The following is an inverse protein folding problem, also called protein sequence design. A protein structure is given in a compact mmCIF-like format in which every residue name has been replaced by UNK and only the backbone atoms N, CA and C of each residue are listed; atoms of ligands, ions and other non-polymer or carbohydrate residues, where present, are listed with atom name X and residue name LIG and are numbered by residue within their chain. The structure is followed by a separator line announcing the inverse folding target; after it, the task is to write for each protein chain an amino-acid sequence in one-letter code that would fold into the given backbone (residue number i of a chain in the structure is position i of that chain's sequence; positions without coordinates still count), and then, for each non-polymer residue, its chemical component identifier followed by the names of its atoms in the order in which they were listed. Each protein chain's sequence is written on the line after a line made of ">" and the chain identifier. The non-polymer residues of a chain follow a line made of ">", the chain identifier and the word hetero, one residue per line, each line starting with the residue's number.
data_IF_294163469622
#
_entry.id   IF_294163469622
#
_cell.length_a   1.000
_cell.length_b   1.000
_cell.length_c   1.000
_cell.angle_alpha   90.00
_cell.angle_beta   90.00
_cell.angle_gamma   90.00
#
_symmetry.space_group_name_H-M   'P 1'
#
loop_
_entity.id
_entity.type
_entity.pdbx_description
1 polymer ?
#
# COMPACT_ATOMS: atom_id res chain seq x y z
N UNK A 1 -50.21 45.34 17.01
CA UNK A 1 -49.57 44.53 15.82
C UNK A 1 -48.46 44.33 15.78
N UNK A 2 -47.59 44.88 16.41
CA UNK A 2 -46.22 44.40 16.48
C UNK A 2 -45.67 43.51 17.08
N UNK A 3 -46.11 43.25 18.27
CA UNK A 3 -45.86 42.23 19.52
C UNK A 3 -45.97 40.50 18.77
N UNK A 4 -46.58 40.28 17.96
CA UNK A 4 -46.81 38.98 17.20
C UNK A 4 -45.81 38.77 16.33
N UNK A 5 -45.54 39.86 15.31
CA UNK A 5 -44.53 39.91 14.30
C UNK A 5 -43.28 39.81 14.86
N UNK A 6 -42.46 40.21 15.98
CA UNK A 6 -41.78 40.34 16.82
C UNK A 6 -40.91 38.82 17.48
N UNK A 7 -42.36 38.42 17.67
CA UNK A 7 -41.91 37.34 18.35
C UNK A 7 -41.76 35.85 16.96
N UNK A 8 -42.72 35.87 15.80
CA UNK A 8 -42.43 34.97 14.92
C UNK A 8 -40.96 35.61 14.69
N UNK A 9 -40.19 36.60 14.14
CA UNK A 9 -39.03 37.00 13.80
C UNK A 9 -38.08 36.13 14.69
N UNK A 10 -38.65 36.46 15.96
CA UNK A 10 -37.37 35.56 16.96
C UNK A 10 -37.58 33.98 17.16
N UNK A 11 -38.75 33.25 17.03
CA UNK A 11 -38.89 32.02 16.96
C UNK A 11 -38.12 31.63 15.62
N UNK A 12 -38.45 32.23 14.80
CA UNK A 12 -37.75 31.97 12.94
C UNK A 12 -35.89 32.18 13.47
N UNK A 13 -35.55 32.85 14.12
CA UNK A 13 -33.84 33.37 14.21
C UNK A 13 -33.61 32.16 15.09
N UNK A 14 -34.44 31.85 16.14
CA UNK A 14 -34.11 30.54 17.66
C UNK A 14 -34.25 29.47 16.60
N UNK A 15 -35.11 29.06 15.74
CA UNK A 15 -35.12 27.52 15.34
C UNK A 15 -33.98 27.60 13.69
N UNK A 16 -33.42 28.93 13.48
CA UNK A 16 -32.36 28.55 12.13
C UNK A 16 -31.20 28.74 13.43
N UNK A 17 -30.87 29.17 14.20
CA UNK A 17 -29.76 28.88 15.06
C UNK A 17 -29.24 28.21 15.73
N UNK A 18 -30.25 27.04 16.16
CA UNK A 18 -30.43 25.58 16.12
C UNK A 18 -30.03 24.98 15.33
N UNK A 19 -30.49 24.82 14.06
CA UNK A 19 -30.46 23.97 13.29
C UNK A 19 -29.00 24.67 12.46
N UNK A 20 -28.47 25.09 12.50
CA UNK A 20 -27.17 25.56 12.33
C UNK A 20 -25.67 25.40 12.97
N UNK A 21 -26.00 25.08 14.47
CA UNK A 21 -25.70 24.66 15.28
C UNK A 21 -25.41 23.33 15.08
N UNK A 22 -26.42 22.35 15.07
CA UNK A 22 -26.47 20.98 14.61
C UNK A 22 -25.42 20.84 13.39
N UNK A 23 -25.99 21.61 12.39
CA UNK A 23 -24.95 21.24 11.09
C UNK A 23 -23.18 21.37 11.03
N UNK A 24 -23.07 22.84 12.20
CA UNK A 24 -21.55 22.76 12.60
C UNK A 24 -20.79 21.58 13.55
N UNK A 25 -21.88 21.26 14.57
CA UNK A 25 -21.10 19.97 15.21
C UNK A 25 -21.39 18.47 14.14
N UNK A 26 -22.04 18.34 13.16
CA UNK A 26 -21.61 17.39 11.65
C UNK A 26 -20.67 17.35 10.97
N UNK A 27 -20.27 18.80 11.04
CA UNK A 27 -18.79 19.41 9.98
C UNK A 27 -17.72 18.86 11.11
N UNK A 28 -17.81 19.35 12.33
CA UNK A 28 -16.71 18.71 13.11
C UNK A 28 -16.51 17.46 13.30
N UNK A 29 -17.72 16.55 13.27
CA UNK A 29 -17.69 14.80 13.08
C UNK A 29 -16.78 14.28 11.99
N UNK A 30 -17.39 14.94 11.08
CA UNK A 30 -17.03 14.83 9.66
C UNK A 30 -15.71 14.82 9.34
N UNK A 31 -14.78 16.07 9.70
CA UNK A 31 -13.95 16.71 10.02
C UNK A 31 -12.64 15.63 11.03
N UNK A 32 -13.18 15.15 11.94
CA UNK A 32 -12.63 13.95 12.71
C UNK A 32 -11.96 13.04 11.73
N UNK A 33 -12.98 12.02 11.14
CA UNK A 33 -13.13 11.19 10.14
C UNK A 33 -11.97 11.20 9.24
N UNK A 34 -12.24 12.66 8.75
CA UNK A 34 -11.55 12.71 7.52
C UNK A 34 -9.83 12.84 7.86
N UNK A 35 -9.80 13.49 9.13
CA UNK A 35 -8.44 13.85 9.68
C UNK A 35 -7.67 12.12 9.93
N UNK A 36 -8.64 11.23 10.44
CA UNK A 36 -8.41 9.84 10.63
C UNK A 36 -8.05 8.83 9.33
N UNK A 37 -8.85 9.34 8.49
CA UNK A 37 -8.73 8.75 6.75
C UNK A 37 -7.43 9.41 6.35
N UNK A 38 -7.18 10.28 6.15
CA UNK A 38 -6.17 10.90 6.00
C UNK A 38 -4.78 10.49 6.61
N UNK A 39 -4.74 10.09 7.75
CA UNK A 39 -3.84 10.08 8.27
C UNK A 39 -2.83 8.18 8.16
N UNK A 40 -4.28 7.76 8.20
CA UNK A 40 -4.71 6.33 7.93
C UNK A 40 -4.18 5.72 6.09
N UNK A 41 -4.22 6.96 5.43
CA UNK A 41 -3.86 6.64 4.05
C UNK A 41 -1.99 6.91 3.68
N UNK A 42 -1.86 7.99 4.26
CA UNK A 42 -0.94 8.37 4.73
C UNK A 42 0.68 7.25 4.67
N UNK A 43 -0.32 6.72 5.91
CA UNK A 43 0.44 5.34 6.63
C UNK A 43 0.59 3.94 5.45
N UNK A 44 -0.65 4.15 4.90
CA UNK A 44 -0.68 2.66 4.13
C UNK A 44 0.06 3.43 2.57
N UNK A 45 0.30 4.53 2.07
CA UNK A 45 0.74 4.90 0.88
C UNK A 45 2.00 4.69 1.50
N UNK A 46 2.60 5.06 2.53
CA UNK A 46 4.09 5.42 3.12
C UNK A 46 4.86 3.53 3.01
N UNK A 47 3.51 3.08 3.33
CA UNK A 47 4.00 0.61 3.85
C UNK A 47 4.34 0.71 2.32
N UNK A 48 3.49 1.20 1.26
CA UNK A 48 3.24 0.59 -0.30
C UNK A 48 4.66 1.10 -0.96
N UNK A 49 4.94 1.85 -0.67
CA UNK A 49 6.52 3.11 -1.35
C UNK A 49 7.41 2.26 -0.71
N UNK A 50 7.84 1.76 0.90
CA UNK A 50 8.84 1.28 1.85
C UNK A 50 8.76 -0.37 0.98
N UNK A 51 7.69 -0.36 0.78
CA UNK A 51 7.28 -2.45 0.79
C UNK A 51 7.79 -2.70 -1.31
N UNK A 52 7.61 -1.43 -1.85
CA UNK A 52 7.85 -1.25 -3.30
C UNK A 52 9.78 -1.30 -3.67
N UNK A 53 9.72 -0.41 -2.86
CA UNK A 53 11.68 -0.33 -2.59
C UNK A 53 12.11 -1.59 -2.30
N UNK A 54 11.64 -2.34 -1.18
CA UNK A 54 12.16 -3.30 -0.51
C UNK A 54 11.79 -4.59 -1.69
N UNK A 55 11.10 -5.01 -2.01
CA UNK A 55 10.60 -6.03 -3.30
C UNK A 55 11.88 -5.65 -4.61
N UNK A 56 12.00 -4.06 -4.83
CA UNK A 56 12.60 -3.96 -5.77
C UNK A 56 14.09 -4.14 -5.65
N UNK A 57 14.83 -4.02 -4.10
CA UNK A 57 16.28 -4.15 -4.20
C UNK A 57 15.94 -5.74 -3.56
N UNK A 58 15.14 -6.42 -3.31
CA UNK A 58 15.36 -8.04 -3.44
C UNK A 58 15.07 -8.77 -4.84
N UNK A 59 14.55 -8.11 -5.75
CA UNK A 59 15.03 -8.38 -6.86
C UNK A 59 16.42 -8.29 -7.67
N UNK A 60 17.27 -7.11 -7.35
CA UNK A 60 18.27 -6.63 -7.88
C UNK A 60 19.19 -7.46 -6.86
N UNK A 61 19.29 -7.78 -5.71
CA UNK A 61 19.83 -9.17 -5.57
C UNK A 61 20.20 -10.92 -6.28
N UNK A 62 18.50 -11.08 -6.49
CA UNK A 62 18.48 -12.14 -7.06
C UNK A 62 19.02 -11.98 -8.19
N UNK A 63 18.93 -10.88 -9.08
CA UNK A 63 19.41 -11.02 -10.45
C UNK A 63 21.12 -11.02 -10.34
N UNK A 64 21.35 -10.66 -9.18
CA UNK A 64 23.03 -10.14 -9.14
C UNK A 64 23.53 -11.48 -8.86
N UNK A 65 23.11 -12.42 -7.92
CA UNK A 65 23.46 -13.83 -7.86
C UNK A 65 23.15 -14.61 -9.13
N UNK A 66 22.24 -14.44 -9.68
CA UNK A 66 22.09 -15.35 -11.22
C UNK A 66 22.77 -15.21 -11.83
N UNK A 67 22.86 -13.60 -11.93
CA UNK A 67 24.32 -13.37 -13.17
C UNK A 67 25.19 -13.69 -12.38
N UNK A 68 25.89 -13.68 -11.07
CA UNK A 68 27.24 -14.32 -10.61
C UNK A 68 27.30 -16.51 -10.91
N UNK A 69 26.03 -16.81 -10.49
CA UNK A 69 25.74 -17.66 -10.67
C UNK A 69 25.78 -18.66 -12.02
N UNK A 70 25.16 -17.90 -13.27
CA UNK A 70 25.51 -18.31 -14.35
C UNK A 70 26.69 -17.93 -15.16
N UNK A 71 27.42 -17.19 -14.53
CA UNK A 71 29.27 -16.49 -14.67
C UNK A 71 29.89 -18.41 -14.17
N UNK A 72 29.58 -18.64 -12.67
CA UNK A 72 30.08 -19.43 -12.40
C UNK A 72 29.80 -20.40 -13.18
N UNK A 73 28.82 -21.01 -13.33
CA UNK A 73 28.44 -22.38 -14.20
C UNK A 73 28.95 -22.28 -15.51
N UNK A 74 28.55 -21.14 -16.24
CA UNK A 74 29.21 -21.13 -17.61
C UNK A 74 30.57 -21.44 -17.60
N UNK A 75 31.80 -20.64 -16.64
CA UNK A 75 33.43 -21.05 -16.74
C UNK A 75 33.63 -22.63 -16.00
N UNK A 76 32.29 -23.14 -15.26
CA UNK A 76 32.76 -24.77 -14.70
C UNK A 76 32.30 -25.43 -16.52
N UNK A 77 31.59 -25.39 -16.74
CA UNK A 77 31.18 -25.88 -18.22
C UNK A 77 32.22 -25.95 -19.64
N UNK A 78 32.73 -24.56 -19.40
CA UNK A 78 33.99 -24.57 -20.16
C UNK A 78 35.22 -25.54 -19.90
N UNK A 79 35.70 -25.28 -18.67
CA UNK A 79 36.80 -26.06 -17.83
C UNK A 79 36.73 -27.54 -17.83
N UNK A 80 35.20 -27.94 -18.03
CA UNK A 80 34.60 -29.36 -18.28
C UNK A 80 35.13 -29.74 -19.78
N UNK A 81 35.02 -28.87 -20.47
CA UNK A 81 35.56 -28.75 -22.33
C UNK A 81 37.31 -29.32 -22.27
N UNK A 82 38.09 -28.36 -21.23
CA UNK A 82 39.14 -28.72 -21.47
C UNK A 82 39.80 -30.02 -20.46
N UNK A 83 38.97 -31.15 -19.87
CA UNK A 83 39.63 -32.02 -19.60
C UNK A 83 39.55 -33.43 -20.20
N UNK A 84 38.86 -33.08 -21.73
CA UNK A 84 39.01 -33.97 -23.01
C UNK A 84 40.51 -33.69 -23.32
N UNK A 85 41.05 -32.52 -23.15
CA UNK A 85 42.23 -32.04 -24.04
C UNK A 85 43.55 -32.68 -23.25
N UNK A 86 43.27 -32.31 -22.10
CA UNK A 86 44.33 -32.22 -21.21
C UNK A 86 45.35 -33.60 -21.29
N UNK A 87 46.12 -33.98 -20.98
CA UNK A 87 47.60 -34.88 -21.15
C UNK A 87 48.11 -35.32 -19.82
N UNK A 88 48.25 -34.07 -18.86
CA UNK A 88 48.82 -34.86 -17.95
C UNK A 88 47.83 -34.87 -17.08
N UNK A 89 48.03 -35.75 -16.40
CA UNK A 89 46.77 -36.32 -15.20
C UNK A 89 46.56 -35.87 -13.56
N UNK A 90 48.01 -35.40 -13.44
CA UNK A 90 47.85 -34.17 -12.02
C UNK A 90 47.28 -32.53 -12.50
N UNK A 91 47.34 -32.36 -13.69
CA UNK A 91 46.37 -31.29 -13.60
C UNK A 91 45.21 -31.97 -14.10
N UNK A 92 44.76 -33.03 -14.84
CA UNK A 92 43.28 -32.99 -14.75
C UNK A 92 42.59 -32.82 -13.58
N UNK A 93 43.37 -33.87 -12.33
CA UNK A 93 42.82 -33.93 -10.89
C UNK A 93 42.61 -32.62 -10.20
N UNK A 94 43.34 -31.75 -10.68
CA UNK A 94 43.27 -30.35 -9.99
C UNK A 94 42.40 -29.24 -10.57
N UNK A 95 42.09 -29.74 -12.27
CA UNK A 95 41.21 -28.67 -12.72
C UNK A 95 39.91 -29.61 -12.64
N UNK A 96 39.62 -30.89 -12.08
CA UNK A 96 38.36 -31.84 -11.92
C UNK A 96 38.08 -31.48 -10.42
N UNK A 97 38.87 -30.74 -9.36
CA UNK A 97 38.40 -30.74 -8.34
C UNK A 97 38.14 -29.20 -7.80
N UNK A 98 38.38 -28.04 -8.97
CA UNK A 98 38.63 -26.98 -9.40
C UNK A 98 36.62 -26.49 -9.81
N UNK A 99 36.49 -27.73 -10.68
CA UNK A 99 35.26 -27.96 -11.58
C UNK A 99 33.99 -27.89 -10.28
N UNK A 100 33.95 -28.92 -9.58
CA UNK A 100 32.83 -29.19 -8.21
C UNK A 100 32.89 -28.44 -7.36
N UNK A 101 34.21 -27.46 -6.68
CA UNK A 101 34.08 -26.08 -6.26
C UNK A 101 33.29 -24.89 -6.59
N UNK A 102 33.49 -24.77 -8.18
CA UNK A 102 32.74 -24.08 -8.37
C UNK A 102 31.01 -24.52 -8.61
N UNK A 103 30.91 -25.94 -8.83
CA UNK A 103 29.25 -26.45 -8.34
C UNK A 103 28.98 -26.29 -7.68
N UNK A 104 29.46 -26.35 -6.14
CA UNK A 104 29.35 -26.42 -4.82
C UNK A 104 28.91 -24.77 -4.77
N UNK A 105 29.87 -23.82 -5.60
CA UNK A 105 29.76 -22.60 -5.62
C UNK A 105 28.31 -22.06 -6.01
N UNK A 106 27.98 -22.73 -7.59
CA UNK A 106 26.87 -22.35 -7.93
C UNK A 106 24.99 -23.20 -7.10
N UNK A 107 25.80 -24.00 -7.10
CA UNK A 107 24.79 -24.25 -5.62
C UNK A 107 24.04 -23.85 -4.68
N UNK A 108 24.92 -23.27 -4.23
CA UNK A 108 25.01 -22.04 -2.69
C UNK A 108 24.54 -21.08 -2.97
N UNK A 109 24.85 -20.24 -4.34
CA UNK A 109 24.24 -19.63 -5.20
C UNK A 109 22.62 -19.44 -5.34
N UNK A 110 22.25 -20.73 -5.61
CA UNK A 110 20.93 -20.90 -5.99
C UNK A 110 20.30 -20.76 -4.60
N UNK A 111 20.54 -21.91 -3.61
CA UNK A 111 19.51 -22.35 -2.30
C UNK A 111 21.04 -21.84 -1.20
N UNK A 112 19.88 -20.94 -0.27
CA UNK A 112 21.31 -20.71 1.05
C UNK A 112 20.36 -20.60 1.86
N UNK A 113 19.74 -21.47 2.59
CA UNK A 113 18.50 -21.18 3.68
C UNK A 113 19.43 -20.32 4.97
N UNK A 114 20.30 -20.98 5.63
CA UNK A 114 20.77 -20.70 6.79
C UNK A 114 21.00 -19.45 6.73
N UNK A 115 21.38 -18.49 5.61
CA UNK A 115 21.08 -16.56 5.69
C UNK A 115 20.11 -16.63 5.00
N UNK A 116 19.72 -17.01 4.47
CA UNK A 116 17.91 -16.51 3.50
C UNK A 116 18.34 -15.63 2.32
N UNK A 117 19.85 -15.83 1.64
CA UNK A 117 20.14 -15.20 0.91
C UNK A 117 20.38 -15.46 -0.45
N UNK A 118 20.37 -17.17 -0.96
CA UNK A 118 19.98 -17.68 -1.78
C UNK A 118 18.98 -17.01 -2.81
N UNK A 119 19.01 -17.31 -3.97
CA UNK A 119 18.07 -16.64 -4.96
C UNK A 119 16.89 -17.38 -4.76
N UNK A 120 16.39 -18.08 -4.34
CA UNK A 120 15.17 -18.84 -4.15
C UNK A 120 14.32 -18.48 -2.86
N UNK A 121 15.60 -18.36 -1.99
CA UNK A 121 14.76 -17.14 -0.81
C UNK A 121 14.47 -16.03 -0.80
N UNK A 122 15.46 -14.96 -1.65
CA UNK A 122 15.19 -13.82 -2.16
C UNK A 122 14.26 -13.23 -3.12
N UNK A 123 13.87 -14.37 -3.33
CA UNK A 123 12.60 -14.22 -4.81
C UNK A 123 11.56 -14.45 -3.96
N UNK A 124 11.13 -15.43 -3.35
CA UNK A 124 10.33 -15.57 -2.12
C UNK A 124 9.70 -14.62 -1.37
N UNK A 125 11.15 -14.25 -0.49
CA UNK A 125 11.05 -12.58 0.42
C UNK A 125 10.31 -11.57 -0.56
N UNK A 126 10.94 -10.97 -2.11
CA UNK A 126 10.21 -10.56 -3.07
C UNK A 126 9.28 -10.18 -3.68
N UNK A 127 8.66 -11.78 -3.28
CA UNK A 127 7.28 -12.08 -3.66
C UNK A 127 6.02 -11.58 -2.63
N UNK A 128 6.56 -11.97 -1.24
CA UNK A 128 6.25 -11.35 -0.35
C UNK A 128 5.88 -9.85 0.06
N UNK A 129 7.06 -9.34 -0.41
CA UNK A 129 7.28 -8.10 0.02
C UNK A 129 6.37 -7.19 -1.10
N UNK A 130 6.15 -7.68 -2.21
CA UNK A 130 5.19 -7.51 -3.36
C UNK A 130 3.39 -7.76 -2.89
N UNK A 131 3.42 -8.54 -2.33
CA UNK A 131 2.07 -9.06 -1.75
C UNK A 131 1.78 -7.50 -0.50
N UNK A 132 2.85 -7.35 0.34
CA UNK A 132 2.76 -6.51 1.65
C UNK A 132 1.98 -5.08 0.84
N UNK A 133 3.00 -4.80 -0.44
CA UNK A 133 2.97 -3.58 -1.24
C UNK A 133 1.60 -3.43 -1.33
N UNK A 134 1.07 -4.82 -2.44
CA UNK A 134 -0.12 -4.72 -2.97
C UNK A 134 -1.30 -4.35 -1.63
N UNK A 135 -1.53 -5.00 -0.69
CA UNK A 135 -2.23 -5.11 0.50
C UNK A 135 -2.45 -3.80 0.81
N UNK A 136 -1.04 -3.11 1.14
CA UNK A 136 -0.99 -1.56 1.49
C UNK A 136 -1.87 -0.58 0.46
N UNK A 137 -1.16 -0.72 -1.03
CA UNK A 137 -2.16 0.17 -1.66
C UNK A 137 -3.39 -0.24 -1.88
N UNK A 138 -4.28 -1.45 -1.48
CA UNK A 138 -5.57 -1.48 -1.38
C UNK A 138 -6.27 -0.57 -0.51
N UNK A 139 -5.15 -0.78 0.91
CA UNK A 139 -6.09 0.26 1.89
C UNK A 139 -5.90 1.19 1.41
N UNK A 140 -4.82 2.12 0.77
CA UNK A 140 -4.78 3.34 0.41
C UNK A 140 -5.90 4.31 -0.51
N UNK A 141 -6.37 3.41 -1.23
CA UNK A 141 -7.13 3.55 -1.88
C UNK A 141 -8.55 3.84 -1.35
N UNK A 142 -8.91 2.83 -0.80
CA UNK A 142 -10.10 2.94 0.22
C UNK A 142 -9.83 4.35 0.78
N UNK A 143 -8.81 4.54 1.62
CA UNK A 143 -8.29 5.51 2.65
C UNK A 143 -8.85 6.76 2.05
N UNK A 144 -8.36 7.00 0.61
CA UNK A 144 -8.84 8.06 -0.64
C UNK A 144 -10.29 8.30 -0.51
N UNK A 145 -11.28 6.82 -1.33
CA UNK A 145 -11.91 7.27 -1.52
C UNK A 145 -13.19 7.80 -0.18
N UNK A 146 -12.78 7.23 1.24
CA UNK A 146 -13.51 7.83 2.20
C UNK A 146 -12.58 9.28 2.66
N UNK A 147 -11.39 10.13 2.40
CA UNK A 147 -11.59 10.89 2.28
C UNK A 147 -11.84 12.06 1.53
N UNK A 148 -12.03 11.73 0.18
CA UNK A 148 -12.63 12.45 -0.69
C UNK A 148 -14.48 12.87 -0.43
N UNK A 149 -14.90 11.55 -0.03
CA UNK A 149 -16.06 11.43 0.79
C UNK A 149 -16.50 12.51 1.77
N UNK A 150 -15.99 12.33 2.84
CA UNK A 150 -15.68 13.32 3.74
C UNK A 150 -15.55 14.84 3.07
N UNK A 151 -14.92 14.86 2.65
CA UNK A 151 -14.32 16.14 1.92
C UNK A 151 -15.53 17.33 1.59
N UNK A 152 -15.74 16.60 0.19
CA UNK A 152 -17.61 16.32 -0.29
C UNK A 152 -18.82 16.69 0.90
N UNK A 153 -18.57 15.64 1.59
CA UNK A 153 -19.97 16.11 2.55
C UNK A 153 -19.60 17.56 3.54
N UNK A 154 -18.06 17.95 3.97
CA UNK A 154 -18.34 19.11 4.48
C UNK A 154 -18.62 20.00 3.57
N UNK A 155 -18.68 20.25 2.38
CA UNK A 155 -18.56 21.28 1.32
C UNK A 155 -20.05 21.57 2.00
N UNK A 156 -20.88 20.21 1.31
CA UNK A 156 -22.52 20.05 1.00
C UNK A 156 -23.19 20.53 2.65
N UNK A 157 -22.49 19.96 3.77
CA UNK A 157 -22.53 20.81 5.34
C UNK A 157 -22.58 22.51 5.63
N UNK A 158 -21.39 22.77 5.01
CA UNK A 158 -21.05 24.25 4.74
C UNK A 158 -21.89 25.12 3.92
N UNK A 159 -22.59 24.36 2.51
CA UNK A 159 -23.39 25.18 2.05
C UNK A 159 -24.66 24.96 2.40
N UNK A 160 -25.07 24.00 3.28
CA UNK A 160 -26.29 23.55 3.90
C UNK A 160 -26.51 25.23 5.17
N UNK A 161 -25.61 25.37 5.84
CA UNK A 161 -25.58 26.83 6.36
C UNK A 161 -25.89 27.86 5.43
N UNK A 162 -25.18 27.93 4.46
CA UNK A 162 -25.41 29.18 3.44
C UNK A 162 -26.99 29.21 2.70
N UNK A 163 -27.15 28.29 2.19
CA UNK A 163 -28.46 28.09 1.69
C UNK A 163 -29.73 27.41 2.11
N UNK A 164 -29.66 27.26 3.50
CA UNK A 164 -31.08 26.61 4.19
C UNK A 164 -31.54 25.59 3.92
N UNK A 165 -30.68 25.00 2.83
CA UNK A 165 -31.58 23.86 1.96
C UNK A 165 -30.97 22.36 2.72
N UNK A 166 -31.75 21.54 3.61
CA UNK A 166 -32.21 21.23 4.48
C UNK A 166 -31.37 19.42 3.73
N UNK A 167 -32.20 19.16 2.29
CA UNK A 167 -31.63 18.69 1.44
C UNK A 167 -30.12 17.77 1.01
N UNK A 168 -29.17 19.26 1.66
CA UNK A 168 -27.58 19.24 1.46
C UNK A 168 -26.98 18.68 2.69
N UNK A 169 -27.63 19.17 3.50
CA UNK A 169 -27.20 18.40 4.82
C UNK A 169 -27.61 16.62 4.69
N UNK A 170 -28.58 16.08 4.81
CA UNK A 170 -28.84 14.61 4.13
C UNK A 170 -27.89 13.91 3.37
N UNK A 171 -27.40 14.32 1.96
CA UNK A 171 -26.69 14.69 0.86
C UNK A 171 -25.53 14.07 2.23
N UNK A 172 -24.93 15.33 2.83
CA UNK A 172 -24.04 15.30 3.47
C UNK A 172 -23.54 14.18 4.59
N UNK A 173 -24.90 14.03 4.86
CA UNK A 173 -25.15 12.80 5.89
C UNK A 173 -24.70 11.49 5.32
N UNK A 174 -25.19 11.55 4.22
CA UNK A 174 -24.89 10.01 3.22
C UNK A 174 -23.44 9.98 2.85
N UNK A 175 -23.12 10.98 2.39
CA UNK A 175 -21.83 10.91 2.56
C UNK A 175 -20.53 10.97 3.55
N UNK A 176 -20.87 11.25 4.36
CA UNK A 176 -20.61 11.14 5.69
C UNK A 176 -20.27 9.41 6.30
N UNK A 177 -21.54 8.97 6.13
CA UNK A 177 -21.33 7.06 6.25
C UNK A 177 -20.55 6.59 5.46
N UNK A 178 -21.06 6.96 4.26
CA UNK A 178 -20.13 6.38 2.58
C UNK A 178 -18.60 6.24 2.76
N UNK A 179 -18.01 7.63 3.55
CA UNK A 179 -16.86 7.49 4.10
C UNK A 179 -16.17 6.73 5.08
N UNK A 180 -17.15 6.46 6.12
CA UNK A 180 -16.82 5.86 7.33
C UNK A 180 -16.82 4.16 6.37
N UNK A 181 -18.02 3.61 5.67
CA UNK A 181 -17.88 2.08 5.29
C UNK A 181 -16.88 2.13 4.47
N UNK A 182 -15.89 3.11 3.70
CA UNK A 182 -14.70 3.10 2.81
C UNK A 182 -13.63 2.72 4.00
N UNK A 183 -13.52 3.80 4.88
CA UNK A 183 -12.88 3.75 5.72
C UNK A 183 -12.38 2.26 6.66
N UNK A 184 -13.61 1.65 7.21
CA UNK A 184 -13.48 0.85 7.13
C UNK A 184 -13.47 -1.13 6.63
N UNK A 185 -13.74 -0.53 5.16
CA UNK A 185 -13.38 -1.51 4.65
C UNK A 185 -12.22 -1.60 3.92
N UNK A 186 -11.01 -0.47 4.33
CA UNK A 186 -10.09 -0.47 4.35
C UNK A 186 -8.97 -1.02 5.46
N UNK A 187 -9.25 -0.73 6.40
CA UNK A 187 -8.97 -1.08 7.59
C UNK A 187 -9.19 -3.14 7.98
N UNK A 188 -10.36 -3.62 7.74
CA UNK A 188 -10.60 -4.98 7.21
C UNK A 188 -11.24 -5.62 6.14
N UNK A 189 -10.65 -5.27 5.28
CA UNK A 189 -11.27 -5.99 4.30
C UNK A 189 -11.01 -5.26 2.94
N UNK A 190 -9.68 -5.14 2.79
CA UNK A 190 -9.22 -3.82 1.66
C UNK A 190 -9.31 -4.39 0.20
N UNK A 191 -9.34 -5.81 0.05
CA UNK A 191 -9.35 -6.48 -1.31
C UNK A 191 -10.64 -7.31 -1.17
N UNK A 192 -11.77 -6.70 -0.31
CA UNK A 192 -13.24 -6.97 -0.64
C UNK A 192 -13.78 -5.90 -2.20
N UNK A 193 -13.65 -4.75 -2.34
CA UNK A 193 -13.88 -3.85 -3.03
C UNK A 193 -12.71 -3.34 -3.64
N UNK A 194 -12.71 -3.89 -5.08
CA UNK A 194 -11.55 -3.56 -6.09
C UNK A 194 -12.06 -2.28 -6.52
N UNK A 195 -11.48 -0.73 -6.42
CA UNK A 195 -11.20 0.42 -7.09
C UNK A 195 -10.27 -0.08 -8.46
N UNK A 196 -10.57 0.34 -9.61
CA UNK A 196 -9.64 0.17 -10.56
C UNK A 196 -8.81 0.90 -10.26
#
# INVERSE_FOLDING_TARGET
>A
MGAHESMEHAEHAEHASGSNKNIALLIAVIALFLALSETLGKGAQTLSISKNVEASNLWAFFQAKSIRRTVVEATSDQARLSLGVMGDDAAKAALQKQIEAWKKTAARYRSEPETGEGSEQLAERAKHAEHDRDLAMARYHHYEVASAAFQIGIVLASATIITGMIALAWVSGLLAIAGLAFTAIGLFAPHAVHLM
#
